data_IF_418585947743
#
_entry.id   IF_418585947743
#
_cell.length_a   1.000
_cell.length_b   1.000
_cell.length_c   1.000
_cell.angle_alpha   90.00
_cell.angle_beta   90.00
_cell.angle_gamma   90.00
#
_symmetry.space_group_name_H-M   'P 1'
#
loop_
_entity.id
_entity.type
_entity.pdbx_description
1 polymer ?
#
# COMPACT_ATOMS: atom_id res chain seq x y z
N UNK A 1 4.90 -16.45 -4.75
CA UNK A 1 5.19 -14.90 -5.39
C UNK A 1 5.10 -13.93 -3.77
N UNK A 2 6.60 -13.28 -3.77
CA UNK A 2 6.75 -12.14 -3.24
C UNK A 2 5.64 -11.18 -3.01
N UNK A 3 5.40 -10.71 -1.77
CA UNK A 3 4.77 -9.26 -1.70
C UNK A 3 4.61 -8.58 -2.61
N UNK A 4 6.29 -7.92 -2.69
CA UNK A 4 7.00 -7.48 -3.88
C UNK A 4 6.18 -7.08 -4.72
N UNK A 5 6.01 -8.68 -5.31
CA UNK A 5 5.50 -8.90 -6.71
C UNK A 5 4.46 -8.56 -6.92
N UNK A 6 3.55 -9.09 -6.07
CA UNK A 6 1.87 -8.54 -6.19
C UNK A 6 1.88 -6.72 -6.01
N UNK A 7 2.76 -6.32 -5.04
CA UNK A 7 2.98 -4.72 -4.85
C UNK A 7 3.33 -4.49 -6.17
N UNK A 8 4.12 -4.12 -6.82
CA UNK A 8 4.38 -4.05 -8.22
C UNK A 8 3.04 -4.05 -9.68
N UNK A 9 2.85 -5.18 -9.35
CA UNK A 9 1.41 -5.37 -10.23
C UNK A 9 0.50 -4.66 -9.65
N UNK A 10 0.66 -4.36 -8.56
CA UNK A 10 -1.20 -3.64 -8.51
C UNK A 10 -0.59 -2.09 -8.11
N UNK A 11 0.53 -1.21 -8.08
CA UNK A 11 0.46 -0.34 -7.86
C UNK A 11 0.13 0.56 -9.55
N UNK A 12 -0.14 0.16 -10.36
CA UNK A 12 -0.40 0.20 -11.53
C UNK A 12 -2.00 0.03 -11.95
N UNK A 13 -2.42 -0.39 -10.92
CA UNK A 13 -4.29 -0.33 -11.09
C UNK A 13 -4.65 1.02 -9.72
N UNK A 14 -3.72 1.10 -8.79
CA UNK A 14 -4.14 2.18 -7.99
C UNK A 14 -4.18 3.71 -8.41
N UNK A 15 -5.11 4.77 -7.52
CA UNK A 15 -5.19 5.51 -7.36
C UNK A 15 -4.94 6.71 -6.59
N UNK A 16 -4.88 7.87 -6.68
CA UNK A 16 -4.22 8.57 -5.58
C UNK A 16 -5.01 8.69 -4.52
N UNK A 17 -6.52 8.85 -4.24
CA UNK A 17 -7.43 7.91 -3.45
C UNK A 17 -7.50 7.04 -2.82
N UNK A 18 -6.80 6.06 -3.59
CA UNK A 18 -6.20 4.55 -3.03
C UNK A 18 -5.23 4.62 -1.89
N UNK A 19 -4.16 5.46 -2.56
CA UNK A 19 -2.80 5.41 -1.51
C UNK A 19 -3.21 6.64 -0.30
N UNK A 20 -4.32 7.64 -0.52
CA UNK A 20 -4.37 8.42 0.69
C UNK A 20 -5.56 7.55 1.65
N UNK A 21 -6.30 6.31 1.00
CA UNK A 21 -6.59 5.51 2.05
C UNK A 21 -5.65 4.63 3.08
N UNK A 22 -4.92 4.54 2.09
CA UNK A 22 -3.82 3.24 3.14
C UNK A 22 -3.04 3.78 3.88
N UNK A 23 -2.45 5.30 3.44
CA UNK A 23 -1.87 6.11 3.90
C UNK A 23 -2.97 6.60 5.55
N UNK A 24 -3.97 6.95 5.52
CA UNK A 24 -4.79 7.07 6.45
C UNK A 24 -4.99 5.77 7.52
N UNK A 25 -4.96 4.85 6.78
CA UNK A 25 -4.93 3.73 7.76
C UNK A 25 -3.28 3.44 8.16
N UNK A 26 -2.63 3.27 7.85
CA UNK A 26 -1.54 3.61 8.05
C UNK A 26 -0.66 4.55 9.54
N UNK A 27 -1.20 5.29 9.18
CA UNK A 27 -1.10 6.73 10.76
C UNK A 27 -1.99 6.19 11.53
N UNK A 28 -3.25 5.82 11.46
CA UNK A 28 -4.11 5.74 12.48
C UNK A 28 -4.20 3.97 13.36
N UNK A 29 -3.32 3.13 12.47
CA UNK A 29 -2.72 2.00 12.78
C UNK A 29 -1.81 2.40 14.23
N UNK A 30 -1.30 3.53 14.55
CA UNK A 30 -0.49 3.42 15.40
C UNK A 30 -1.70 4.14 17.22
N UNK A 31 -2.86 3.81 16.84
CA UNK A 31 -3.65 4.10 18.00
C UNK A 31 -4.87 3.19 17.72
N UNK A 32 -4.78 2.43 16.65
CA UNK A 32 -5.60 1.15 16.66
C UNK A 32 -5.23 0.04 16.10
N UNK A 33 -5.17 -0.84 16.98
CA UNK A 33 -4.65 -2.05 15.96
C UNK A 33 -5.81 -2.33 14.96
N UNK A 34 -6.65 -2.51 14.28
CA UNK A 34 -7.88 -2.28 13.71
C UNK A 34 -8.55 -0.60 13.42
N UNK A 35 -8.32 0.05 12.16
CA UNK A 35 -8.65 1.09 12.00
C UNK A 35 -10.27 0.90 12.02
N UNK A 36 -11.23 1.55 12.80
CA UNK A 36 -12.54 1.89 12.31
C UNK A 36 -12.80 2.79 11.06
N UNK A 37 -13.69 2.16 10.18
CA UNK A 37 -13.75 2.89 8.96
C UNK A 37 -14.40 4.25 9.13
N UNK A 38 -15.10 4.68 10.42
CA UNK A 38 -15.44 6.01 10.41
C UNK A 38 -14.08 7.13 10.77
N UNK A 39 -12.77 6.40 11.15
CA UNK A 39 -12.06 6.92 11.66
C UNK A 39 -11.24 7.78 10.10
N UNK A 40 -11.34 6.39 9.27
CA UNK A 40 -10.41 6.72 7.95
C UNK A 40 -11.30 7.48 7.02
N UNK A 41 -12.64 7.34 7.49
CA UNK A 41 -13.35 8.69 6.56
C UNK A 41 -13.53 10.00 7.00
N UNK A 42 -12.95 10.15 8.37
CA UNK A 42 -12.48 11.53 8.62
C UNK A 42 -11.40 12.14 8.57
N UNK A 43 -10.45 11.20 8.81
CA UNK A 43 -8.82 11.58 8.41
C UNK A 43 -8.50 11.45 6.96
N UNK A 44 -9.42 10.77 6.21
CA UNK A 44 -8.70 10.72 4.51
C UNK A 44 -9.85 11.75 3.99
N UNK A 45 -10.83 12.70 4.75
CA UNK A 45 -11.68 13.76 4.11
C UNK A 45 -12.82 13.04 3.19
N UNK A 46 -12.89 11.86 2.76
CA UNK A 46 -13.65 11.45 1.69
C UNK A 46 -14.81 10.63 2.33
N UNK A 47 -15.92 10.97 1.54
CA UNK A 47 -17.09 10.64 1.69
C UNK A 47 -17.25 8.97 2.23
N UNK A 48 -18.26 8.68 3.05
CA UNK A 48 -18.15 7.61 3.38
C UNK A 48 -18.37 6.65 2.62
N UNK A 49 -19.23 6.88 1.77
CA UNK A 49 -19.70 6.13 0.55
C UNK A 49 -18.33 5.50 -0.88
N UNK A 50 -17.42 6.55 -0.67
CA UNK A 50 -16.02 6.84 -1.58
C UNK A 50 -15.53 5.82 -0.70
N UNK A 51 -15.31 5.88 0.59
CA UNK A 51 -14.68 5.34 1.16
C UNK A 51 -14.72 3.55 1.31
N UNK A 52 -15.96 3.72 1.48
CA UNK A 52 -16.69 2.17 1.55
C UNK A 52 -15.88 1.17 -0.10
N UNK A 53 -16.30 2.28 -1.07
CA UNK A 53 -15.72 1.62 -2.03
C UNK A 53 -14.40 1.01 -2.78
N UNK A 54 -13.31 2.07 -2.03
CA UNK A 54 -12.26 2.47 -1.98
C UNK A 54 -11.72 1.21 -1.20
N UNK A 55 -12.18 0.71 0.58
CA UNK A 55 -12.18 -0.10 1.63
C UNK A 55 -11.99 -1.48 0.47
N UNK A 56 -13.12 -1.53 -0.20
CA UNK A 56 -13.71 -2.86 -1.11
C UNK A 56 -12.87 -3.79 -2.27
N UNK A 57 -12.48 -1.91 -2.89
CA UNK A 57 -11.11 -2.72 -4.00
C UNK A 57 -9.92 -2.93 -3.16
N UNK A 58 -9.52 -2.00 -2.18
CA UNK A 58 -8.36 -2.26 -1.81
C UNK A 58 -8.53 -3.56 -0.78
N UNK A 59 -8.95 -4.28 -0.53
CA UNK A 59 -9.33 -5.57 -0.15
C UNK A 59 -9.52 -6.57 -0.78
N UNK A 60 -9.72 -6.19 -2.36
CA UNK A 60 -10.00 -6.97 -3.57
C UNK A 60 -8.39 -7.65 -3.95
N UNK A 61 -7.49 -6.43 -3.54
CA UNK A 61 -6.38 -6.55 -4.19
C UNK A 61 -4.97 -6.44 -3.09
N UNK A 62 -5.91 -7.02 -1.96
CA UNK A 62 -5.35 -8.41 -0.97
C UNK A 62 -4.15 -7.22 -0.19
N UNK A 63 -4.41 -5.73 0.08
CA UNK A 63 -3.73 -4.50 0.63
C UNK A 63 -4.05 -4.26 1.44
N UNK A 64 -5.26 -4.77 2.40
CA UNK A 64 -5.97 -4.35 3.43
C UNK A 64 -6.38 -5.88 3.70
N UNK A 65 -6.81 -5.93 4.99
CA UNK A 65 -7.39 -6.97 5.68
C UNK A 65 -8.45 -6.44 6.54
N UNK A 66 -10.05 -6.86 5.84
CA UNK A 66 -11.19 -6.19 7.09
C UNK A 66 -11.27 -7.57 8.42
N UNK A 67 -11.94 -6.23 9.59
CA UNK A 67 -11.63 -7.11 10.65
C UNK A 67 -12.92 -7.23 10.94
N UNK A 68 -13.87 -7.97 11.65
CA UNK A 68 -15.22 -7.26 12.32
C UNK A 68 -15.55 -8.42 13.34
N UNK A 69 -15.66 -7.25 14.41
CA UNK A 69 -15.55 -7.59 15.61
C UNK A 69 -16.90 -6.76 16.15
N UNK A 70 -16.31 -5.80 17.43
CA UNK A 70 -17.69 -5.08 18.32
C UNK A 70 -17.61 -4.19 17.27
N UNK A 71 -16.87 -3.78 16.26
CA UNK A 71 -16.90 -2.68 15.12
C UNK A 71 -16.04 -3.05 13.36
N UNK A 72 -16.33 -2.84 12.85
CA UNK A 72 -16.09 -2.77 11.57
C UNK A 72 -14.42 -2.17 11.19
N UNK A 73 -13.50 -2.79 11.16
CA UNK A 73 -12.10 -2.11 11.07
C UNK A 73 -10.86 -2.75 10.35
N UNK A 74 -10.09 -2.03 9.76
CA UNK A 74 -9.26 -2.57 8.70
C UNK A 74 -7.80 -2.00 9.29
N UNK A 75 -6.96 -3.13 8.34
CA UNK A 75 -5.32 -3.23 8.75
C UNK A 75 -4.58 -3.34 7.47
N UNK A 76 -3.38 -2.89 7.17
CA UNK A 76 -2.45 -2.83 6.15
C UNK A 76 -2.31 -4.42 5.92
N UNK A 77 -1.57 -4.95 4.86
CA UNK A 77 -1.04 -6.06 4.26
C UNK A 77 0.14 -5.90 4.06
N UNK A 78 0.90 -6.71 4.40
CA UNK A 78 2.28 -6.91 3.91
C UNK A 78 2.59 -6.08 2.36
N UNK A 79 1.60 -6.31 1.84
CA UNK A 79 1.74 -5.57 0.26
C UNK A 79 1.06 -4.88 0.44
N UNK A 80 0.24 -3.87 1.34
CA UNK A 80 0.10 -2.74 1.23
C UNK A 80 0.40 -1.85 1.64
N UNK A 81 1.81 -2.12 2.65
CA UNK A 81 3.12 -1.09 2.91
C UNK A 81 4.31 -1.55 2.08
N UNK A 82 3.99 -2.50 1.02
CA UNK A 82 5.23 -2.31 -0.09
C UNK A 82 4.65 -1.50 -1.28
N UNK A 83 3.44 -1.23 -1.52
CA UNK A 83 2.51 0.11 -2.65
C UNK A 83 2.70 1.14 -2.22
N UNK A 84 2.86 1.28 -0.68
CA UNK A 84 3.36 2.76 0.17
C UNK A 84 4.36 3.07 -0.05
N UNK A 85 5.16 2.55 0.22
CA UNK A 85 6.93 2.09 -0.05
C UNK A 85 7.30 2.86 -1.26
N UNK A 86 7.09 1.77 -2.39
CA UNK A 86 7.20 2.27 -3.49
C UNK A 86 6.60 3.52 -4.19
N UNK A 87 5.74 3.64 -3.66
CA UNK A 87 5.24 4.40 -3.90
C UNK A 87 6.05 6.12 -4.02
N UNK A 88 5.70 6.09 -2.63
CA UNK A 88 6.84 7.26 -1.68
C UNK A 88 8.26 7.24 -2.63
N UNK A 89 8.70 6.06 -2.90
CA UNK A 89 10.22 6.43 -3.68
C UNK A 89 10.32 7.19 -5.13
N UNK A 90 9.00 5.96 -5.62
CA UNK A 90 8.66 6.72 -6.88
C UNK A 90 7.91 8.94 -6.67
N UNK A 91 7.42 9.28 -6.01
CA UNK A 91 7.00 10.65 -5.84
C UNK A 91 8.13 10.96 -5.38
N UNK A 92 9.20 10.71 -4.55
CA UNK A 92 10.74 11.12 -3.93
C UNK A 92 11.72 11.23 -5.37
N UNK A 93 11.25 10.83 -6.56
CA UNK A 93 11.64 11.01 -7.73
C UNK A 93 13.65 10.35 -7.21
N UNK A 94 12.98 9.20 -6.38
CA UNK A 94 14.00 8.23 -6.39
C UNK A 94 14.69 7.00 -7.15
N UNK A 95 12.88 6.75 -7.18
CA UNK A 95 12.76 5.54 -8.93
C UNK A 95 11.89 5.94 -9.84
N UNK A 96 12.40 5.53 -10.89
CA UNK A 96 11.40 5.80 -11.76
C UNK A 96 10.47 4.09 -12.50
N UNK A 97 11.07 3.54 -12.47
CA UNK A 97 10.64 1.78 -12.54
C UNK A 97 11.33 0.55 -11.88
N UNK A 98 10.29 -0.08 -11.29
CA UNK A 98 11.13 -1.68 -10.91
C UNK A 98 11.06 -2.80 -12.07
N UNK A 99 12.26 -3.44 -11.34
CA UNK A 99 12.51 -4.41 -12.88
C UNK A 99 12.29 -5.41 -12.15
N UNK A 100 13.22 -7.17 -12.53
CA UNK A 100 12.99 -8.44 -11.66
C UNK A 100 13.54 -8.44 -10.42
N UNK A 101 13.02 -9.57 -9.59
CA UNK A 101 13.78 -9.66 -8.16
C UNK A 101 15.44 -9.99 -8.75
N UNK A 102 15.86 -9.70 -8.11
CA UNK A 102 17.51 -9.78 -7.87
C UNK A 102 17.48 -11.54 -6.92
N UNK A 103 16.65 -11.10 -5.80
CA UNK A 103 16.86 -12.15 -4.92
C UNK A 103 15.86 -12.29 -4.20
N UNK A 104 15.19 -13.75 -3.50
CA UNK A 104 14.24 -13.38 -2.61
C UNK A 104 14.53 -14.49 -1.56
N UNK A 105 14.51 -13.74 -0.67
CA UNK A 105 15.52 -14.25 0.86
C UNK A 105 14.41 -14.66 1.65
N UNK A 106 14.60 -14.97 3.47
CA UNK A 106 14.26 -15.39 4.16
C UNK A 106 13.42 -13.92 4.77
N UNK A 107 13.83 -13.22 4.85
CA UNK A 107 13.55 -11.96 5.59
C UNK A 107 13.74 -10.58 4.56
N UNK A 108 13.97 -10.95 3.44
CA UNK A 108 14.01 -9.70 2.70
C UNK A 108 13.79 -10.56 0.97
N UNK A 109 13.25 -9.45 -0.19
CA UNK A 109 13.14 -9.68 -1.26
C UNK A 109 13.86 -8.18 -1.82
N UNK A 110 14.88 -8.82 -2.70
CA UNK A 110 15.90 -7.22 -3.31
C UNK A 110 15.41 -7.36 -4.98
N UNK A 111 15.32 -5.90 -5.67
CA UNK A 111 14.60 -6.20 -6.58
C UNK A 111 15.72 -5.07 -7.38
N UNK A 112 15.42 -5.08 -8.41
CA UNK A 112 16.49 -4.34 -9.57
C UNK A 112 15.42 -3.17 -9.80
N UNK A 113 16.04 -1.59 -9.71
CA UNK A 113 15.14 -0.48 -9.90
C UNK A 113 16.88 0.51 -10.96
N UNK A 114 14.94 1.06 -11.77
CA UNK A 114 15.80 2.27 -12.38
C UNK A 114 16.06 3.45 -12.03
N UNK A 115 16.48 4.26 -11.39
CA UNK A 115 16.80 6.16 -11.50
C UNK A 115 16.21 6.86 -12.36
N UNK A 116 15.66 7.86 -12.17
CA UNK A 116 15.37 8.94 -13.54
C UNK A 116 16.65 9.24 -14.39
N UNK A 117 17.83 9.18 -13.78
CA UNK A 117 18.86 9.45 -14.62
C UNK A 117 19.47 8.19 -15.28
N UNK A 118 18.70 7.47 -14.90
CA UNK A 118 18.95 5.93 -15.64
C UNK A 118 19.74 5.22 -14.97
N UNK A 119 20.29 4.84 -13.76
CA UNK A 119 21.06 4.62 -13.10
C UNK A 119 20.41 3.26 -12.07
N UNK A 120 21.06 1.94 -12.35
CA UNK A 120 20.46 0.56 -11.65
C UNK A 120 20.91 0.47 -10.56
N UNK A 121 20.03 0.73 -9.49
CA UNK A 121 20.31 0.37 -8.23
C UNK A 121 19.02 -0.73 -7.52
N UNK A 122 19.70 -1.45 -6.49
CA UNK A 122 18.98 -2.30 -5.80
C UNK A 122 18.43 -1.67 -4.62
N UNK A 123 16.91 -2.16 -4.40
CA UNK A 123 15.54 -2.12 -3.54
C UNK A 123 14.90 -3.26 -3.01
#
# INVERSE_FOLDING_TARGET
>A
MSSADIAVKTLRHLESEDFRVLTVIELDMSRHRYVPENDISKLSGLPPKQVKYRLERLSKFGLVYRWVGPYVGYILSTVGYDCLAMNTLVKADLIEAFGKPLGVGKESDVYDALTPEGRRVAV
#
